data_IF_078761701152
#
_entry.id   IF_078761701152
#
_cell.length_a   1.000
_cell.length_b   1.000
_cell.length_c   1.000
_cell.angle_alpha   90.00
_cell.angle_beta   90.00
_cell.angle_gamma   90.00
#
_symmetry.space_group_name_H-M   'P 1'
#
loop_
_entity.id
_entity.type
_entity.pdbx_description
1 polymer ?
#
# COMPACT_ATOMS: atom_id res chain seq x y z
N UNK A 1 -9.61 12.25 -51.84
CA UNK A 1 -9.19 10.98 -50.47
C UNK A 1 -7.97 11.35 -50.32
N UNK A 2 -7.86 11.51 -49.03
CA UNK A 2 -7.27 11.45 -47.58
C UNK A 2 -7.91 11.02 -46.40
N UNK A 3 -8.07 10.04 -45.98
CA UNK A 3 -6.90 9.14 -45.01
C UNK A 3 -7.56 9.41 -43.70
N UNK A 4 -8.48 8.66 -43.64
CA UNK A 4 -8.65 8.36 -41.62
C UNK A 4 -7.35 8.13 -40.90
N UNK A 5 -7.22 8.73 -40.20
CA UNK A 5 -6.58 8.85 -39.05
C UNK A 5 -6.86 7.89 -37.33
N UNK A 6 -7.44 6.78 -37.28
CA UNK A 6 -6.87 5.97 -36.80
C UNK A 6 -7.57 6.30 -35.38
N UNK A 7 -8.69 5.56 -34.59
CA UNK A 7 -8.78 5.80 -33.15
C UNK A 7 -7.65 5.21 -32.45
N UNK A 8 -7.44 6.10 -31.67
CA UNK A 8 -6.57 5.53 -29.94
C UNK A 8 -6.83 6.14 -29.23
N UNK A 9 -7.97 6.33 -28.32
CA UNK A 9 -8.15 7.08 -27.06
C UNK A 9 -9.38 7.01 -26.65
N UNK A 10 -10.12 6.33 -26.45
CA UNK A 10 -11.58 6.07 -26.41
C UNK A 10 -11.65 4.55 -26.00
N UNK A 11 -11.80 4.99 -24.04
CA UNK A 11 -12.50 3.52 -23.39
C UNK A 11 -13.46 2.63 -24.18
N UNK A 12 -12.65 1.35 -24.26
CA UNK A 12 -13.72 0.16 -24.95
C UNK A 12 -15.00 -0.08 -24.28
N UNK A 13 -15.20 0.31 -22.78
CA UNK A 13 -16.63 0.41 -22.07
C UNK A 13 -17.57 1.89 -21.92
N UNK A 14 -16.96 2.68 -22.97
CA UNK A 14 -17.49 4.21 -22.96
C UNK A 14 -17.51 4.55 -21.86
N UNK A 15 -16.60 4.44 -21.25
CA UNK A 15 -16.63 5.16 -19.82
C UNK A 15 -16.73 6.97 -20.59
N UNK A 16 -17.21 8.18 -20.11
CA UNK A 16 -17.05 9.36 -20.34
C UNK A 16 -16.24 9.78 -19.45
N UNK A 17 -14.95 10.52 -20.23
CA UNK A 17 -13.94 11.46 -19.44
C UNK A 17 -13.10 10.56 -18.76
N UNK A 18 -13.00 8.81 -19.28
CA UNK A 18 -12.15 8.26 -18.33
C UNK A 18 -11.25 7.94 -19.18
N UNK A 19 -9.82 8.20 -18.98
CA UNK A 19 -8.66 7.52 -20.29
C UNK A 19 -7.85 6.87 -19.11
N UNK A 20 -7.50 5.20 -19.12
CA UNK A 20 -7.02 4.22 -18.71
C UNK A 20 -5.56 4.49 -18.29
N UNK A 21 -5.37 5.31 -19.22
CA UNK A 21 -3.50 5.71 -19.43
C UNK A 21 -2.72 6.86 -19.14
N UNK A 22 -4.19 7.94 -18.19
CA UNK A 22 -3.75 8.91 -17.78
C UNK A 22 -2.77 8.86 -16.69
N UNK A 23 -1.71 9.97 -16.50
CA UNK A 23 -0.65 10.12 -15.21
C UNK A 23 -0.90 11.87 -15.08
N UNK A 24 -1.16 12.06 -14.00
CA UNK A 24 -1.20 13.62 -13.76
C UNK A 24 -2.25 14.44 -14.25
N UNK A 25 -2.79 15.09 -12.86
CA UNK A 25 -3.77 16.59 -13.48
C UNK A 25 -5.23 16.29 -13.54
N UNK A 26 -5.65 15.52 -14.87
CA UNK A 26 -6.02 14.94 -15.08
C UNK A 26 -6.51 13.28 -14.22
N UNK A 27 -5.70 13.21 -13.18
CA UNK A 27 -6.17 12.10 -12.04
C UNK A 27 -7.48 12.23 -11.67
N UNK A 28 -7.63 13.54 -11.09
CA UNK A 28 -8.88 14.06 -10.30
C UNK A 28 -10.11 13.36 -11.11
N UNK A 29 -10.19 14.44 -12.20
CA UNK A 29 -11.18 14.17 -13.24
C UNK A 29 -11.47 12.99 -14.24
N UNK A 30 -10.18 12.23 -13.77
CA UNK A 30 -10.56 10.62 -14.61
C UNK A 30 -10.80 10.04 -13.94
N UNK A 31 -10.50 10.05 -11.96
CA UNK A 31 -10.94 9.17 -10.95
C UNK A 31 -12.55 9.76 -10.38
N UNK A 32 -13.16 10.75 -10.84
CA UNK A 32 -14.06 11.30 -10.78
C UNK A 32 -15.19 10.59 -12.02
N UNK A 33 -14.86 10.81 -13.32
CA UNK A 33 -15.12 9.93 -14.07
C UNK A 33 -14.86 8.23 -14.02
N UNK A 34 -14.13 7.96 -13.33
CA UNK A 34 -14.65 6.63 -13.00
C UNK A 34 -15.34 6.24 -11.82
N UNK A 35 -15.20 6.70 -11.00
CA UNK A 35 -16.44 6.77 -9.96
C UNK A 35 -17.86 7.20 -10.33
N UNK A 36 -18.27 7.78 -10.71
CA UNK A 36 -19.65 8.77 -11.78
C UNK A 36 -19.71 7.43 -12.48
N UNK A 37 -19.24 6.26 -13.56
CA UNK A 37 -19.53 5.22 -13.53
C UNK A 37 -19.94 4.12 -13.13
N UNK A 38 -19.22 4.16 -12.30
CA UNK A 38 -19.37 2.80 -11.09
C UNK A 38 -20.77 2.93 -10.27
N UNK A 39 -20.99 4.49 -9.58
CA UNK A 39 -21.36 5.06 -8.97
C UNK A 39 -22.32 6.01 -9.37
N UNK A 40 -23.50 5.73 -10.73
CA UNK A 40 -24.16 7.19 -11.66
C UNK A 40 -25.17 7.72 -10.42
N UNK A 41 -25.64 6.69 -9.21
CA UNK A 41 -26.71 7.29 -8.26
C UNK A 41 -26.87 6.59 -6.86
N UNK A 42 -27.13 7.76 -6.14
CA UNK A 42 -26.86 6.77 -4.29
C UNK A 42 -26.65 8.08 -3.98
N UNK A 43 -27.14 8.03 -2.19
CA UNK A 43 -27.08 8.60 -1.25
C UNK A 43 -26.71 8.28 0.00
N UNK A 44 -26.30 9.11 0.84
CA UNK A 44 -25.77 9.03 2.12
C UNK A 44 -27.06 8.30 3.25
N UNK A 45 -27.05 7.45 3.45
CA UNK A 45 -28.15 7.02 4.96
C UNK A 45 -27.07 6.46 5.95
N UNK A 46 -27.49 6.82 7.20
CA UNK A 46 -26.57 6.65 8.01
C UNK A 46 -25.49 6.48 8.31
N UNK A 47 -24.43 7.40 7.99
CA UNK A 47 -23.04 7.11 7.54
C UNK A 47 -22.63 6.56 7.09
N UNK A 48 -23.78 5.46 5.82
CA UNK A 48 -22.79 4.65 4.61
C UNK A 48 -23.14 5.48 3.43
N UNK A 49 -23.08 5.10 2.54
CA UNK A 49 -23.25 5.14 0.99
C UNK A 49 -24.03 3.82 0.44
N UNK A 50 -25.43 4.38 0.04
CA UNK A 50 -26.02 3.54 -0.26
C UNK A 50 -26.17 3.93 -1.53
N UNK A 51 -26.65 2.75 -2.71
CA UNK A 51 -26.22 2.48 -4.11
C UNK A 51 -28.09 2.99 -4.67
N UNK A 52 -28.20 4.01 -5.54
CA UNK A 52 -29.40 4.19 -6.27
C UNK A 52 -30.10 2.94 -6.87
N UNK A 53 -30.69 3.03 -7.87
CA UNK A 53 -31.19 2.34 -8.97
C UNK A 53 -30.30 1.78 -9.98
N UNK A 54 -29.82 3.08 -10.65
CA UNK A 54 -28.84 2.89 -11.87
C UNK A 54 -27.39 2.54 -11.35
N UNK A 55 -27.07 2.34 -10.21
CA UNK A 55 -25.87 1.99 -9.93
C UNK A 55 -26.31 0.25 -9.88
N UNK A 56 -27.32 0.19 -8.68
CA UNK A 56 -27.70 -1.16 -8.92
C UNK A 56 -27.85 -2.19 -10.23
N UNK A 57 -28.71 -1.24 -11.34
CA UNK A 57 -28.52 -2.28 -12.31
C UNK A 57 -26.93 -2.17 -13.55
N UNK A 58 -26.30 -1.35 -12.79
CA UNK A 58 -24.80 -1.44 -13.38
C UNK A 58 -23.78 -1.91 -13.16
N UNK A 59 -23.92 -2.52 -11.62
CA UNK A 59 -23.68 -3.87 -11.32
C UNK A 59 -23.85 -5.04 -11.35
N UNK A 60 -24.85 -4.73 -11.04
CA UNK A 60 -25.65 -6.36 -12.29
C UNK A 60 -25.17 -6.56 -13.78
N UNK A 61 -25.23 -5.43 -14.56
CA UNK A 61 -24.70 -5.80 -15.65
C UNK A 61 -23.26 -6.01 -15.94
N UNK A 62 -22.26 -5.63 -14.92
CA UNK A 62 -20.98 -5.97 -14.57
C UNK A 62 -20.67 -7.33 -14.70
N UNK A 63 -21.56 -7.92 -13.38
CA UNK A 63 -21.82 -9.11 -13.00
C UNK A 63 -21.96 -10.15 -14.14
N UNK A 64 -22.96 -9.59 -14.84
CA UNK A 64 -23.58 -10.66 -15.80
C UNK A 64 -22.25 -10.48 -17.35
N UNK A 65 -21.44 -9.33 -17.54
CA UNK A 65 -20.92 -9.46 -18.68
C UNK A 65 -19.39 -10.47 -18.77
N UNK A 66 -19.58 -10.77 -20.39
CA UNK A 66 -18.44 -11.83 -20.79
C UNK A 66 -17.91 -10.40 -21.27
N UNK A 67 -16.50 -10.45 -20.02
CA UNK A 67 -15.27 -10.15 -20.41
C UNK A 67 -14.03 -10.67 -20.96
N UNK A 68 -13.80 -10.24 -21.87
CA UNK A 68 -12.34 -10.42 -22.46
C UNK A 68 -11.31 -9.65 -21.45
N UNK A 69 -9.82 -9.92 -22.06
CA UNK A 69 -8.91 -9.29 -21.18
C UNK A 69 -9.06 -8.10 -20.99
N UNK A 70 -8.98 -7.18 -22.62
CA UNK A 70 -9.02 -5.95 -22.32
C UNK A 70 -10.16 -4.76 -22.01
N UNK A 71 -11.13 -5.35 -22.26
CA UNK A 71 -12.44 -4.86 -21.40
C UNK A 71 -12.28 -5.10 -19.60
N UNK A 72 -11.37 -6.27 -19.08
CA UNK A 72 -11.46 -6.37 -17.76
C UNK A 72 -9.96 -5.62 -17.42
N UNK A 73 -9.18 -5.49 -18.12
CA UNK A 73 -7.86 -4.59 -17.93
C UNK A 73 -8.42 -3.06 -17.53
N UNK A 74 -9.16 -2.33 -18.48
CA UNK A 74 -9.79 -1.23 -18.47
C UNK A 74 -10.90 -1.30 -17.15
N UNK A 75 -11.70 -2.13 -17.04
CA UNK A 75 -12.70 -2.04 -16.12
C UNK A 75 -11.69 -2.10 -14.77
N UNK A 76 -10.89 -2.87 -14.57
CA UNK A 76 -9.81 -2.89 -13.37
C UNK A 76 -9.41 -1.54 -13.27
N UNK A 77 -8.83 -1.05 -14.33
CA UNK A 77 -8.48 0.30 -14.45
C UNK A 77 -9.29 1.59 -13.81
N UNK A 78 -10.38 1.26 -13.95
CA UNK A 78 -11.52 2.45 -13.41
C UNK A 78 -11.55 2.47 -11.71
N UNK A 79 -11.65 0.81 -11.57
CA UNK A 79 -11.52 0.28 -10.28
C UNK A 79 -10.32 0.88 -9.71
N UNK A 80 -9.64 0.88 -9.64
CA UNK A 80 -8.15 1.10 -9.37
C UNK A 80 -8.30 2.87 -9.09
N UNK A 81 -8.94 3.62 -10.32
CA UNK A 81 -8.63 4.79 -10.07
C UNK A 81 -9.62 4.95 -9.18
N UNK A 82 -10.78 5.15 -9.06
CA UNK A 82 -12.04 5.37 -8.52
C UNK A 82 -11.55 5.40 -6.89
N UNK A 83 -10.92 4.45 -6.74
CA UNK A 83 -10.22 4.34 -5.23
C UNK A 83 -9.75 5.16 -4.70
N UNK A 84 -9.00 5.65 -5.60
CA UNK A 84 -8.03 7.12 -4.89
C UNK A 84 -8.86 7.94 -4.07
N UNK A 85 -10.25 8.26 -4.63
CA UNK A 85 -11.20 9.24 -4.00
C UNK A 85 -11.85 8.49 -2.64
N UNK A 86 -11.27 7.50 -2.19
CA UNK A 86 -11.55 7.37 -0.62
C UNK A 86 -10.91 8.01 0.29
N UNK A 87 -9.76 9.32 -0.41
CA UNK A 87 -9.01 10.29 0.41
C UNK A 87 -9.60 11.22 0.46
N UNK A 88 -10.88 11.58 -0.45
CA UNK A 88 -11.36 12.73 -0.22
C UNK A 88 -12.04 13.33 0.78
N UNK A 89 -12.07 14.90 0.89
CA UNK A 89 -12.36 15.66 1.81
C UNK A 89 -14.13 15.64 1.61
N UNK A 90 -14.83 15.36 0.83
CA UNK A 90 -16.22 15.11 0.78
C UNK A 90 -16.69 13.66 1.13
N UNK A 91 -17.41 13.73 1.95
CA UNK A 91 -17.91 12.84 2.73
C UNK A 91 -18.96 11.62 1.80
N UNK A 92 -19.56 12.32 0.84
CA UNK A 92 -20.22 11.68 0.16
C UNK A 92 -19.22 10.61 -1.12
N UNK A 93 -18.68 11.64 -1.72
CA UNK A 93 -17.63 11.05 -2.54
C UNK A 93 -16.66 9.86 -1.82
N UNK A 94 -16.11 10.38 -0.66
CA UNK A 94 -15.29 9.61 0.03
C UNK A 94 -15.99 8.09 0.13
N UNK A 95 -17.10 7.96 0.99
CA UNK A 95 -18.11 7.13 0.92
C UNK A 95 -18.54 6.29 -0.51
N UNK A 96 -19.08 6.81 -1.38
CA UNK A 96 -18.96 6.49 -2.46
C UNK A 96 -17.98 5.34 -3.31
N UNK A 97 -16.91 5.98 -2.84
CA UNK A 97 -15.42 5.51 -3.30
C UNK A 97 -15.40 4.14 -2.71
N UNK A 98 -15.27 4.36 -1.41
CA UNK A 98 -15.37 2.94 -0.61
C UNK A 98 -15.97 1.80 -0.60
N UNK A 99 -17.57 2.49 -1.07
CA UNK A 99 -18.24 0.99 -1.65
C UNK A 99 -18.16 0.44 -2.51
N UNK A 100 -17.53 1.26 -3.73
CA UNK A 100 -17.39 1.11 -5.08
C UNK A 100 -16.10 0.38 -5.26
N UNK A 101 -15.37 0.18 -4.38
CA UNK A 101 -14.15 -0.18 -3.69
C UNK A 101 -14.35 -2.08 -3.42
N UNK A 102 -15.30 -2.29 -2.17
CA UNK A 102 -15.92 -3.03 -1.72
C UNK A 102 -16.15 -3.65 -2.88
N UNK A 103 -17.06 -3.22 -3.38
CA UNK A 103 -17.52 -3.95 -4.88
C UNK A 103 -16.57 -4.49 -5.75
N UNK A 104 -16.12 -4.01 -5.90
CA UNK A 104 -14.59 -4.18 -6.80
C UNK A 104 -13.65 -5.40 -6.44
N UNK A 105 -13.85 -5.32 -4.83
CA UNK A 105 -13.05 -6.81 -4.52
C UNK A 105 -13.72 -7.48 -4.44
N UNK A 106 -15.33 -7.85 -4.39
CA UNK A 106 -16.66 -8.81 -4.48
C UNK A 106 -16.40 -8.88 -6.30
N UNK A 107 -16.48 -8.42 -6.97
CA UNK A 107 -16.32 -8.74 -8.33
C UNK A 107 -14.99 -9.48 -8.62
N UNK A 108 -13.75 -9.02 -8.04
CA UNK A 108 -12.41 -9.57 -8.68
C UNK A 108 -12.33 -10.75 -8.27
N UNK A 109 -13.12 -11.15 -6.78
CA UNK A 109 -13.19 -12.95 -6.23
C UNK A 109 -14.37 -13.73 -6.85
N UNK A 110 -15.66 -13.15 -7.12
CA UNK A 110 -16.45 -13.69 -7.61
C UNK A 110 -16.77 -13.76 -9.35
N UNK A 111 -16.37 -13.03 -10.15
CA UNK A 111 -16.76 -13.22 -11.69
C UNK A 111 -15.50 -13.23 -12.41
N UNK A 112 -13.92 -13.21 -11.97
CA UNK A 112 -12.56 -12.80 -12.63
C UNK A 112 -12.44 -14.34 -12.42
N UNK A 113 -12.18 -15.12 -13.48
CA UNK A 113 -11.31 -16.40 -13.36
C UNK A 113 -10.37 -15.99 -13.34
N UNK A 114 -9.21 -17.01 -12.42
CA UNK A 114 -8.07 -16.90 -11.99
C UNK A 114 -6.98 -17.16 -13.68
N UNK A 115 -7.54 -17.41 -14.76
CA UNK A 115 -6.93 -17.33 -15.94
C UNK A 115 -6.82 -16.30 -16.63
N UNK A 116 -7.66 -15.15 -16.07
CA UNK A 116 -7.89 -14.00 -16.91
C UNK A 116 -7.69 -12.99 -15.91
N UNK A 117 -6.56 -12.86 -14.66
CA UNK A 117 -5.72 -12.24 -13.89
C UNK A 117 -4.49 -12.21 -14.63
N UNK A 118 -4.36 -11.28 -15.93
CA UNK A 118 -3.02 -10.80 -16.89
C UNK A 118 -2.59 -9.70 -15.24
N UNK A 119 -1.20 -9.67 -15.90
CA UNK A 119 -0.06 -8.73 -15.33
C UNK A 119 -0.83 -7.50 -14.87
N UNK A 120 -1.36 -6.66 -16.67
CA UNK A 120 -2.34 -5.44 -16.29
C UNK A 120 -3.57 -5.37 -15.21
N UNK A 121 -4.80 -6.13 -15.18
CA UNK A 121 -5.30 -7.06 -14.11
C UNK A 121 -4.69 -6.90 -12.85
N UNK A 122 -3.81 -7.87 -12.57
CA UNK A 122 -2.94 -7.38 -11.18
C UNK A 122 -2.68 -6.22 -10.68
N UNK A 123 -2.08 -5.78 -11.70
CA UNK A 123 -1.75 -4.04 -10.95
C UNK A 123 -2.48 -3.32 -10.93
N UNK A 124 -3.68 -3.26 -11.57
CA UNK A 124 -4.78 -2.77 -11.24
C UNK A 124 -5.13 -2.70 -10.08
N UNK A 125 -5.54 -4.18 -9.63
CA UNK A 125 -6.36 -4.89 -8.43
C UNK A 125 -5.30 -4.21 -7.56
N UNK A 126 -3.93 -4.40 -7.31
CA UNK A 126 -2.68 -4.16 -6.40
C UNK A 126 -2.88 -2.52 -6.34
N UNK A 127 -3.18 -1.66 -7.14
CA UNK A 127 -3.18 -0.45 -7.05
C UNK A 127 -4.25 -0.31 -6.16
N UNK A 128 -5.46 -0.85 -6.09
CA UNK A 128 -6.98 -0.53 -5.68
C UNK A 128 -6.42 -1.35 -3.66
N UNK A 129 -6.01 -2.05 -3.89
CA UNK A 129 -5.68 -2.73 -2.52
C UNK A 129 -4.78 -1.98 -2.00
N UNK A 130 -3.80 -1.13 -2.99
CA UNK A 130 -2.56 -0.23 -2.11
C UNK A 130 -3.23 1.09 -1.24
N UNK A 131 -4.92 1.72 -2.42
CA UNK A 131 -5.27 2.82 -1.95
C UNK A 131 -6.33 2.26 -0.47
N UNK A 132 -6.21 0.98 -0.10
CA UNK A 132 -6.95 0.54 1.50
C UNK A 132 -5.80 0.20 2.27
N UNK A 133 -4.51 1.24 2.43
CA UNK A 133 -3.34 0.70 3.73
C UNK A 133 -4.20 0.46 5.24
N UNK A 134 -4.84 1.24 5.12
CA UNK A 134 -5.75 1.39 6.80
C UNK A 134 -6.01 -0.52 7.07
N UNK A 135 -6.67 -0.94 6.52
CA UNK A 135 -7.25 -2.54 5.49
C UNK A 135 -5.63 -3.50 5.84
N UNK A 136 -5.04 -3.28 4.86
CA UNK A 136 -3.81 -4.04 4.91
C UNK A 136 -3.25 -4.06 6.18
N UNK A 137 -2.79 -2.62 7.00
CA UNK A 137 -2.39 -2.83 8.36
C UNK A 137 -2.89 -3.49 9.29
N UNK A 138 -4.00 -3.15 9.68
CA UNK A 138 -5.10 -3.80 10.13
C UNK A 138 -5.15 -5.05 10.48
N UNK A 139 -5.47 -5.60 8.86
CA UNK A 139 -5.13 -7.50 8.75
C UNK A 139 -4.00 -7.73 9.44
N UNK A 140 -2.98 -7.67 8.70
CA UNK A 140 -1.31 -7.59 9.15
C UNK A 140 -1.17 -7.98 10.74
N UNK A 141 -2.04 -6.84 11.49
CA UNK A 141 -1.78 -7.16 13.08
C UNK A 141 -3.05 -7.40 13.68
N UNK A 142 -3.73 -8.35 13.36
CA UNK A 142 -4.37 -9.64 13.95
C UNK A 142 -5.92 -9.11 13.39
N UNK A 143 -6.18 -7.82 12.93
CA UNK A 143 -7.63 -7.16 12.39
C UNK A 143 -8.58 -8.04 12.04
N UNK A 144 -9.84 -7.62 11.69
CA UNK A 144 -10.57 -8.09 10.47
C UNK A 144 -11.78 -7.28 10.20
N UNK A 145 -11.95 -7.18 8.79
CA UNK A 145 -12.79 -5.93 8.05
C UNK A 145 -14.10 -6.76 8.47
N UNK A 146 -14.52 -8.00 9.30
CA UNK A 146 -15.97 -8.31 9.28
C UNK A 146 -16.22 -7.68 10.37
N UNK A 147 -15.65 -7.02 11.33
CA UNK A 147 -15.46 -6.02 12.47
C UNK A 147 -16.27 -4.89 12.16
N UNK A 148 -17.67 -4.28 12.38
CA UNK A 148 -17.93 -3.09 11.87
C UNK A 148 -17.34 -1.72 12.34
N UNK A 149 -17.29 -0.69 11.97
CA UNK A 149 -16.68 0.29 11.86
C UNK A 149 -15.20 0.35 12.26
N UNK A 150 -14.63 -0.36 12.33
CA UNK A 150 -12.55 -0.21 12.64
C UNK A 150 -12.20 0.66 11.22
N UNK A 151 -12.39 0.07 9.81
CA UNK A 151 -12.07 0.29 8.83
C UNK A 151 -12.94 1.10 7.69
N UNK A 152 -12.53 1.22 6.54
CA UNK A 152 -13.24 1.76 5.80
C UNK A 152 -14.25 0.96 5.01
N UNK A 153 -13.36 -0.09 4.64
CA UNK A 153 -14.31 -1.54 4.18
C UNK A 153 -14.87 -2.16 5.53
N UNK A 154 -14.89 -2.22 6.78
CA UNK A 154 -15.56 -2.49 8.00
C UNK A 154 -16.71 -2.95 7.35
N UNK A 155 -17.51 -4.34 7.67
CA UNK A 155 -18.43 -4.98 7.44
C UNK A 155 -19.30 -4.66 5.77
N UNK A 156 -18.40 -4.23 4.81
CA UNK A 156 -18.10 -4.19 3.31
C UNK A 156 -18.02 -5.58 2.95
N UNK A 157 -16.53 -5.69 3.46
CA UNK A 157 -15.57 -7.30 2.61
C UNK A 157 -15.34 -7.80 3.44
N UNK A 158 -15.68 -9.09 3.29
CA UNK A 158 -14.83 -9.82 4.25
C UNK A 158 -13.41 -10.22 4.75
N UNK A 159 -12.81 -10.61 5.56
CA UNK A 159 -11.16 -11.03 5.26
C UNK A 159 -10.74 -11.91 4.49
N UNK A 160 -11.78 -12.93 3.42
CA UNK A 160 -11.51 -13.62 2.64
C UNK A 160 -11.63 -13.20 1.74
N UNK A 161 -12.38 -12.67 1.26
CA UNK A 161 -12.29 -10.91 0.10
C UNK A 161 -11.26 -10.39 -0.09
N UNK A 162 -11.02 -9.91 0.93
CA UNK A 162 -10.10 -8.89 0.63
C UNK A 162 -8.51 -9.80 0.73
N UNK A 163 -7.97 -10.64 0.63
CA UNK A 163 -6.62 -12.16 0.97
C UNK A 163 -7.07 -12.78 -0.42
N UNK A 164 -8.35 -12.67 -0.87
CA UNK A 164 -8.01 -13.48 -1.93
C UNK A 164 -7.33 -12.55 -3.29
N UNK A 165 -8.06 -11.42 -2.93
CA UNK A 165 -7.47 -10.43 -4.25
C UNK A 165 -6.09 -10.39 -3.57
N UNK A 166 -5.57 -10.02 -2.44
CA UNK A 166 -4.04 -9.68 -2.51
C UNK A 166 -3.51 -10.92 -2.64
N UNK A 167 -3.70 -12.03 -2.44
CA UNK A 167 -3.08 -13.19 -2.87
C UNK A 167 -3.29 -13.68 -4.40
N UNK A 168 -3.99 -13.01 -5.01
CA UNK A 168 -4.26 -13.56 -6.64
C UNK A 168 -3.14 -12.38 -7.50
N UNK A 169 -2.98 -11.39 -7.24
CA UNK A 169 -1.91 -9.85 -7.12
C UNK A 169 -0.93 -10.31 -7.21
N UNK A 170 -0.21 -10.80 -5.66
CA UNK A 170 1.13 -10.58 -5.15
C UNK A 170 2.02 -11.19 -5.87
N UNK A 171 2.14 -12.36 -6.54
CA UNK A 171 2.50 -13.26 -7.23
C UNK A 171 3.23 -12.37 -8.66
N UNK A 172 2.66 -11.23 -8.85
CA UNK A 172 3.65 -9.94 -9.80
C UNK A 172 4.32 -9.27 -9.23
N UNK A 173 4.68 -9.11 -9.62
CA UNK A 173 6.58 -8.21 -9.13
C UNK A 173 5.83 -6.95 -9.54
N UNK A 174 5.35 -6.48 -10.27
CA UNK A 174 4.70 -4.71 -10.21
C UNK A 174 4.22 -4.35 -9.13
N UNK A 175 3.15 -5.30 -8.64
CA UNK A 175 1.93 -5.56 -8.43
C UNK A 175 2.39 -5.22 -6.44
N UNK A 176 3.61 -6.58 -6.31
CA UNK A 176 3.96 -6.89 -4.95
C UNK A 176 4.74 -5.70 -4.94
N UNK A 177 5.65 -4.49 -5.82
CA UNK A 177 6.74 -3.62 -5.30
C UNK A 177 5.42 -1.99 -4.96
N UNK A 178 4.04 -2.00 -5.82
CA UNK A 178 2.97 -1.50 -5.64
C UNK A 178 2.62 -1.11 -4.10
N UNK A 179 2.06 -2.52 -3.92
CA UNK A 179 1.21 -2.37 -2.43
C UNK A 179 2.50 -2.65 -1.39
N UNK A 180 4.03 -3.35 -1.30
CA UNK A 180 5.12 -2.51 -0.20
C UNK A 180 5.64 -0.95 -0.70
N UNK A 181 5.31 -0.49 -1.41
CA UNK A 181 5.43 1.03 -1.76
C UNK A 181 4.85 1.78 -1.01
N UNK A 182 3.43 1.36 -1.36
CA UNK A 182 2.09 2.03 -0.89
C UNK A 182 2.41 2.22 1.02
N UNK A 183 2.68 0.84 1.31
CA UNK A 183 2.70 0.79 2.59
C UNK A 183 3.87 1.34 3.46
N UNK A 184 5.10 1.66 2.74
CA UNK A 184 6.26 2.23 3.04
C UNK A 184 6.14 3.58 3.12
N UNK A 185 4.99 4.23 2.32
CA UNK A 185 4.62 5.26 2.52
C UNK A 185 3.62 5.67 3.31
N UNK A 186 2.50 4.84 3.25
CA UNK A 186 1.69 4.64 4.84
C UNK A 186 2.30 4.63 6.43
N UNK A 187 3.03 3.92 5.96
CA UNK A 187 4.16 3.80 7.74
C UNK A 187 4.93 5.08 7.92
N UNK A 188 5.06 5.88 7.11
CA UNK A 188 6.20 7.24 7.07
C UNK A 188 5.17 8.17 7.38
N UNK A 189 4.06 8.17 7.03
CA UNK A 189 3.15 9.07 7.13
C UNK A 189 2.51 9.08 8.55
N UNK A 190 2.41 7.84 9.21
CA UNK A 190 2.17 7.35 10.32
C UNK A 190 3.32 8.17 11.69
N UNK A 191 4.32 7.56 11.01
CA UNK A 191 5.49 8.23 11.85
C UNK A 191 5.29 10.16 12.24
N UNK A 192 5.60 10.30 11.02
CA UNK A 192 5.36 12.12 10.77
C UNK A 192 3.94 12.65 11.54
N UNK A 193 3.11 12.20 11.48
CA UNK A 193 1.59 12.52 12.08
C UNK A 193 1.69 12.52 13.52
N UNK A 194 2.42 11.52 14.11
CA UNK A 194 2.34 10.87 15.81
C UNK A 194 3.64 11.03 16.39
N UNK A 195 4.75 11.53 16.02
CA UNK A 195 5.57 12.00 16.64
C UNK A 195 6.08 13.11 17.04
N UNK A 196 5.07 14.14 16.64
CA UNK A 196 5.38 15.27 16.85
C UNK A 196 4.30 15.86 18.35
N UNK A 197 3.69 14.61 18.10
CA UNK A 197 2.06 15.11 19.61
C UNK A 197 2.92 14.01 20.44
N UNK A 198 4.27 12.78 20.21
CA UNK A 198 4.26 11.81 21.28
C UNK A 198 4.54 11.85 23.05
N UNK A 199 4.29 11.35 23.62
CA UNK A 199 4.60 11.67 24.70
C UNK A 199 5.72 10.93 25.44
N UNK A 200 5.72 9.70 24.76
CA UNK A 200 7.08 9.11 24.64
C UNK A 200 7.00 8.70 23.52
N UNK A 201 8.68 9.49 22.50
CA UNK A 201 9.02 9.45 21.27
C UNK A 201 9.49 8.19 21.40
N UNK A 202 10.06 7.75 21.98
CA UNK A 202 11.10 6.60 21.73
C UNK A 202 9.96 4.99 21.68
N UNK A 203 9.23 5.06 22.83
CA UNK A 203 7.98 3.81 23.03
C UNK A 203 7.24 4.06 21.58
N UNK A 204 6.86 5.42 21.23
CA UNK A 204 5.87 5.43 19.88
C UNK A 204 6.54 5.04 18.43
N UNK A 205 8.14 5.35 18.51
CA UNK A 205 8.78 5.18 17.83
C UNK A 205 8.97 3.99 17.18
N UNK A 206 9.77 3.11 18.48
CA UNK A 206 9.57 1.94 18.21
C UNK A 206 8.34 0.71 17.68
N UNK A 207 7.03 1.16 18.68
CA UNK A 207 5.57 0.50 17.91
C UNK A 207 5.05 0.69 16.77
N UNK A 208 5.43 2.38 15.75
CA UNK A 208 5.60 2.23 15.20
C UNK A 208 6.25 1.53 13.47
N UNK A 209 7.35 1.04 14.22
CA UNK A 209 8.50 0.41 13.18
C UNK A 209 8.22 -0.63 13.42
N UNK A 210 7.26 -1.24 14.36
CA UNK A 210 6.67 -2.58 14.71
C UNK A 210 5.47 -3.31 13.41
N UNK A 211 4.72 -1.89 13.68
CA UNK A 211 3.54 -2.17 12.65
C UNK A 211 3.84 -2.00 11.50
N UNK A 212 4.94 -1.16 11.16
CA UNK A 212 6.44 -1.79 9.62
C UNK A 212 6.84 -2.52 9.45
N UNK A 213 7.18 -3.24 10.41
CA UNK A 213 7.22 -5.06 10.40
C UNK A 213 6.46 -5.87 9.84
N UNK A 214 5.06 -5.68 10.37
CA UNK A 214 3.99 -6.35 10.55
C UNK A 214 3.55 -6.29 9.11
N UNK A 215 3.31 -5.16 8.74
CA UNK A 215 2.79 -5.13 7.03
C UNK A 215 3.98 -5.65 6.54
N UNK A 216 5.04 -5.76 6.21
CA UNK A 216 5.82 -6.52 5.43
C UNK A 216 5.95 -8.01 5.41
N UNK A 217 5.48 -8.38 6.71
CA UNK A 217 5.76 -10.23 6.96
C UNK A 217 4.67 -10.71 6.56
N UNK A 218 3.23 -9.40 6.38
CA UNK A 218 2.42 -10.02 5.99
C UNK A 218 2.01 -10.34 4.47
N UNK A 219 2.57 -9.08 3.84
CA UNK A 219 2.72 -9.24 2.20
C UNK A 219 3.59 -10.36 1.80
N UNK A 220 4.61 -10.54 2.60
CA UNK A 220 5.66 -11.97 2.47
C UNK A 220 4.87 -12.87 2.65
N UNK A 221 4.70 -13.40 3.73
CA UNK A 221 3.37 -14.49 4.12
C UNK A 221 2.60 -15.45 3.10
N UNK A 222 1.76 -13.89 2.52
CA UNK A 222 0.51 -14.09 1.37
C UNK A 222 1.50 -14.39 -0.23
N UNK A 223 2.55 -13.66 -0.28
CA UNK A 223 3.42 -13.59 -1.62
C UNK A 223 4.01 -15.57 -1.63
N UNK A 224 4.56 -15.80 -0.20
CA UNK A 224 5.34 -17.45 -0.26
C UNK A 224 3.90 -18.24 -0.12
N UNK A 225 3.08 -17.78 0.71
CA UNK A 225 1.26 -18.41 0.44
C UNK A 225 1.02 -19.05 -1.26
N UNK A 226 1.05 -18.07 -2.00
CA UNK A 226 0.67 -17.76 -3.47
C UNK A 226 1.72 -18.07 -3.84
N UNK A 227 3.56 -18.31 -3.87
CA UNK A 227 4.60 -19.01 -4.37
C UNK A 227 4.26 -20.71 -4.35
N UNK A 228 3.77 -21.02 -3.23
CA UNK A 228 4.05 -22.30 -2.44
C UNK A 228 5.41 -23.28 -2.91
N UNK A 229 5.57 -24.34 -2.93
CA UNK A 229 7.20 -25.04 -2.44
C UNK A 229 8.02 -24.90 -4.12
N UNK A 230 8.04 -23.88 -5.18
CA UNK A 230 8.16 -24.57 -6.43
C UNK A 230 8.81 -22.73 -7.14
N UNK A 231 8.36 -21.76 -6.54
CA UNK A 231 8.87 -20.27 -7.04
C UNK A 231 9.53 -19.32 -6.13
N UNK A 232 10.07 -18.86 -6.65
CA UNK A 232 10.71 -17.49 -5.92
C UNK A 232 9.82 -16.23 -5.62
N UNK A 233 10.23 -16.05 -4.03
CA UNK A 233 9.35 -14.90 -3.40
C UNK A 233 9.11 -14.19 -4.35
N UNK A 234 8.11 -13.25 -4.43
CA UNK A 234 8.14 -11.79 -5.01
C UNK A 234 8.44 -10.84 -4.60
N UNK A 235 8.38 -10.72 -3.18
CA UNK A 235 9.15 -9.86 -2.44
C UNK A 235 10.79 -10.24 -1.97
N UNK A 236 11.09 -8.64 -2.40
CA UNK A 236 12.67 -8.95 -1.69
C UNK A 236 13.09 -8.33 -0.46
N UNK A 237 11.89 -9.61 0.96
CA UNK A 237 12.46 -8.74 2.28
C UNK A 237 13.35 -8.91 3.00
N UNK A 238 14.64 -9.18 2.77
CA UNK A 238 15.85 -8.39 3.26
C UNK A 238 16.22 -7.17 2.35
N UNK A 239 15.86 -6.93 1.05
CA UNK A 239 16.01 -5.32 0.95
C UNK A 239 15.24 -4.38 1.57
N UNK A 240 13.85 -4.76 2.21
CA UNK A 240 12.94 -4.19 2.34
C UNK A 240 13.27 -4.00 3.89
N UNK A 241 13.60 -5.11 4.93
CA UNK A 241 14.11 -4.70 6.06
C UNK A 241 15.05 -4.15 6.31
N UNK A 242 16.21 -4.24 5.33
CA UNK A 242 17.30 -2.74 5.24
C UNK A 242 16.95 -1.95 5.30
N UNK A 243 16.12 -1.39 4.39
CA UNK A 243 15.42 -0.32 4.16
C UNK A 243 14.37 0.43 5.57
N UNK A 244 13.81 -0.40 5.94
CA UNK A 244 12.94 -0.25 6.86
C UNK A 244 13.75 0.04 8.09
N UNK A 245 15.10 -0.57 8.65
CA UNK A 245 16.34 -0.04 9.44
C UNK A 245 16.83 0.88 9.58
N UNK A 246 17.09 1.17 8.16
CA UNK A 246 18.03 2.48 7.96
C UNK A 246 16.87 3.92 7.87
N UNK A 247 15.80 3.29 7.73
CA UNK A 247 14.39 4.56 7.81
C UNK A 247 14.52 5.08 9.30
N UNK A 248 14.63 3.75 10.09
CA UNK A 248 13.96 3.57 11.58
C UNK A 248 15.47 4.30 12.03
N UNK A 249 16.62 4.37 11.71
CA UNK A 249 17.67 5.25 12.46
C UNK A 249 17.68 6.60 11.88
N UNK A 250 17.69 6.91 10.82
CA UNK A 250 17.05 8.24 9.89
C UNK A 250 16.31 8.95 11.20
N UNK A 251 15.15 8.48 11.53
CA UNK A 251 13.86 9.28 12.36
C UNK A 251 14.50 8.95 13.77
N UNK A 252 15.20 8.05 14.35
CA UNK A 252 15.87 7.85 15.53
C UNK A 252 16.40 9.38 15.80
N UNK A 253 17.48 9.14 15.11
CA UNK A 253 18.43 10.50 14.79
C UNK A 253 17.62 11.97 14.67
N UNK A 254 17.01 12.45 14.29
CA UNK A 254 16.28 13.10 13.46
C UNK A 254 15.20 13.87 14.96
N UNK A 255 14.99 12.72 15.81
CA UNK A 255 13.70 12.60 17.04
C UNK A 255 15.24 12.74 17.97
N UNK A 256 16.23 13.15 18.32
CA UNK A 256 16.82 13.12 19.17
C UNK A 256 17.19 12.00 19.80
N UNK A 257 16.77 10.88 19.62
CA UNK A 257 16.32 9.38 20.21
C UNK A 257 18.01 8.59 20.14
N UNK A 258 19.19 8.83 19.51
CA UNK A 258 20.24 8.59 19.46
C UNK A 258 21.20 8.95 20.65
N UNK A 259 22.29 8.02 21.16
CA UNK A 259 23.56 8.31 21.54
C UNK A 259 24.57 9.66 21.20
N UNK A 260 25.00 10.62 21.71
CA UNK A 260 25.78 11.29 20.87
C UNK A 260 27.15 10.57 20.42
N UNK A 261 27.48 9.62 21.12
CA UNK A 261 28.70 8.58 20.79
C UNK A 261 27.94 8.05 19.05
N UNK A 262 26.95 7.83 19.02
CA UNK A 262 26.54 7.59 17.60
C UNK A 262 26.07 8.26 16.49
N UNK A 263 26.34 9.49 17.07
CA UNK A 263 26.21 10.59 16.18
C UNK A 263 27.65 11.18 15.67
N UNK A 264 28.38 10.74 16.97
CA UNK A 264 30.11 11.44 16.30
C UNK A 264 30.40 10.18 15.46
N UNK A 265 29.80 8.78 15.50
CA UNK A 265 30.24 7.34 14.97
C UNK A 265 29.48 7.57 13.55
N UNK A 266 28.86 8.41 13.26
CA UNK A 266 28.27 9.06 11.77
C UNK A 266 28.89 9.68 11.29
N UNK A 267 29.53 10.80 12.52
CA UNK A 267 30.49 11.78 11.43
C UNK A 267 31.80 11.57 10.72
N UNK A 268 32.47 10.53 11.75
CA UNK A 268 33.84 10.00 11.88
C UNK A 268 34.20 8.58 11.34
N UNK A 269 33.28 7.93 11.50
CA UNK A 269 33.18 6.39 11.64
C UNK A 269 33.68 5.71 10.15
N UNK A 270 32.98 6.60 9.01
CA UNK A 270 33.34 5.59 7.84
C UNK A 270 35.44 5.74 7.41
N UNK A 271 35.78 5.38 7.97
CA UNK A 271 37.31 5.16 7.65
C UNK A 271 37.89 6.43 7.82
N UNK A 272 37.59 7.56 9.20
CA UNK A 272 37.85 8.67 9.77
C UNK A 272 37.55 9.77 9.02
N UNK A 273 36.18 9.60 8.31
CA UNK A 273 35.47 10.85 7.75
C UNK A 273 34.26 10.58 7.96
N UNK A 274 32.86 11.43 7.43
CA UNK A 274 31.44 11.02 7.96
C UNK A 274 31.50 9.76 7.13
N UNK A 275 29.91 9.80 6.86
CA UNK A 275 28.78 8.76 6.26
C UNK A 275 28.36 9.74 5.18
N UNK A 276 28.03 9.42 4.13
CA UNK A 276 27.30 10.22 2.93
C UNK A 276 26.29 10.61 3.29
N UNK A 277 25.73 9.86 4.44
CA UNK A 277 23.79 10.14 4.64
C UNK A 277 24.23 11.71 6.22
N UNK A 278 25.55 11.52 6.78
CA UNK A 278 26.08 12.54 7.62
C UNK A 278 25.91 14.20 7.03
N UNK A 279 25.20 15.55 7.69
CA UNK A 279 25.34 16.65 7.44
C UNK A 279 25.13 17.05 8.88
N UNK A 280 25.50 18.73 8.82
CA UNK A 280 25.45 19.61 9.86
C UNK A 280 24.41 20.64 8.77
N UNK A 281 23.27 21.09 9.67
CA UNK A 281 22.62 21.94 9.51
C UNK A 281 22.56 22.85 10.65
N UNK A 282 22.46 24.44 10.64
CA UNK A 282 22.96 25.27 11.35
C UNK A 282 24.04 24.64 12.44
N UNK A 283 25.29 23.98 12.37
CA UNK A 283 26.09 23.71 12.86
C UNK A 283 25.34 22.28 13.93
N UNK A 284 23.83 21.63 13.83
CA UNK A 284 23.98 20.78 14.10
C UNK A 284 24.04 19.40 13.38
N UNK A 285 24.36 18.05 14.04
CA UNK A 285 24.67 16.90 13.07
C UNK A 285 22.90 16.40 13.16
N UNK A 286 22.88 16.59 11.16
CA UNK A 286 21.87 15.54 10.86
C UNK A 286 22.02 14.52 9.68
N UNK A 287 21.32 13.28 10.29
CA UNK A 287 20.97 12.06 9.21
C UNK A 287 19.96 12.33 8.33
N UNK A 288 20.64 12.53 6.84
CA UNK A 288 19.77 12.84 5.58
C UNK A 288 19.39 11.17 5.37
N UNK A 289 18.24 11.07 4.72
CA UNK A 289 17.86 10.00 3.80
C UNK A 289 17.22 10.01 2.79
N UNK A 290 17.25 9.74 1.52
CA UNK A 290 16.76 9.86 -0.04
C UNK A 290 15.30 9.07 0.30
N UNK A 291 14.13 10.07 -0.42
CA UNK A 291 12.80 9.49 0.05
C UNK A 291 12.23 9.55 -1.60
N UNK A 292 12.09 8.14 -2.17
CA UNK A 292 12.27 7.03 -1.39
C UNK A 292 13.64 6.32 -0.91
N UNK A 293 13.75 5.29 0.03
CA UNK A 293 15.01 5.29 0.10
C UNK A 293 15.48 3.78 -0.39
N UNK A 294 16.22 3.86 -1.66
CA UNK A 294 16.72 2.70 -2.27
C UNK A 294 17.54 1.62 -1.06
N UNK A 295 17.55 0.19 -1.32
CA UNK A 295 18.09 -0.69 -0.84
C UNK A 295 19.80 -0.42 -0.72
N UNK A 296 20.16 -0.03 -1.78
CA UNK A 296 21.83 0.21 -1.89
C UNK A 296 21.85 1.62 -0.99
N UNK A 297 21.08 2.45 -0.93
CA UNK A 297 21.27 3.32 -0.28
C UNK A 297 21.28 3.20 1.50
N UNK A 298 20.20 2.24 1.67
CA UNK A 298 20.18 2.01 2.75
C UNK A 298 21.38 0.80 3.87
N UNK A 299 22.20 0.05 3.04
CA UNK A 299 23.66 -0.51 3.04
C UNK A 299 24.35 0.80 4.03
N UNK A 300 24.39 1.76 3.46
CA UNK A 300 25.48 2.63 3.98
C UNK A 300 24.92 3.11 6.14
N UNK A 301 24.14 2.79 6.01
CA UNK A 301 23.23 2.81 7.49
C UNK A 301 23.65 1.71 8.52
N UNK A 302 23.34 0.34 7.83
CA UNK A 302 23.76 -0.81 8.39
C UNK A 302 25.46 -0.97 8.57
N UNK A 303 26.15 -0.16 7.58
CA UNK A 303 27.57 0.18 8.15
C UNK A 303 27.71 0.86 9.53
N UNK A 304 27.10 1.60 9.58
CA UNK A 304 27.24 2.38 10.98
C UNK A 304 26.44 1.72 11.93
N UNK A 305 25.56 1.29 11.78
CA UNK A 305 24.63 0.66 12.56
C UNK A 305 26.00 -0.62 13.58
N UNK A 306 27.08 -1.48 12.62
CA UNK A 306 27.93 -2.20 13.04
C UNK A 306 29.03 -1.25 13.82
N UNK A 307 29.37 -0.23 13.97
CA UNK A 307 29.75 0.71 14.73
C UNK A 307 29.74 0.98 16.01
N UNK A 308 28.61 1.30 16.09
CA UNK A 308 28.19 1.59 17.33
C UNK A 308 27.40 0.33 18.32
N UNK A 309 26.84 0.82 19.79
CA UNK A 309 25.97 0.07 20.45
C UNK A 309 24.77 0.74 21.32
N UNK A 310 23.82 1.22 19.81
CA UNK A 310 23.11 1.98 20.64
C UNK A 310 22.33 1.57 21.07
N UNK A 311 21.46 1.26 22.50
CA UNK A 311 19.76 0.98 22.91
C UNK A 311 18.62 0.89 21.88
N UNK A 312 18.65 2.59 21.32
CA UNK A 312 17.29 2.65 20.55
C UNK A 312 17.60 2.03 19.39
N UNK A 313 18.69 1.61 18.72
CA UNK A 313 19.00 1.23 17.54
C UNK A 313 19.07 -0.38 17.66
N UNK A 314 19.47 -1.01 18.40
CA UNK A 314 18.81 -2.40 19.01
C UNK A 314 17.50 -2.47 19.29
N UNK A 315 16.60 -1.82 19.74
CA UNK A 315 14.74 -2.10 19.86
C UNK A 315 14.71 -2.17 18.68
N UNK A 316 15.28 -0.62 17.56
CA UNK A 316 13.92 -0.93 16.24
C UNK A 316 14.45 -2.00 15.72
N UNK A 317 15.72 -2.41 15.73
CA UNK A 317 15.90 -4.05 15.04
C UNK A 317 15.39 -5.08 15.45
N UNK A 318 15.07 -5.30 16.99
CA UNK A 318 14.17 -6.13 17.33
C UNK A 318 12.49 -6.15 17.10
N UNK A 319 12.06 -4.75 17.32
CA UNK A 319 10.36 -4.62 17.48
C UNK A 319 10.25 -4.54 15.33
N UNK A 320 11.31 -4.24 14.70
CA UNK A 320 10.52 -4.57 13.41
C UNK A 320 11.17 -6.40 13.22
N UNK A 321 11.55 -7.03 13.49
CA UNK A 321 12.28 -8.46 13.40
C UNK A 321 10.88 -9.20 14.08
N UNK A 322 10.18 -8.64 15.55
CA UNK A 322 9.65 -9.10 15.78
C UNK A 322 7.78 -8.74 15.36
N UNK A 323 7.59 -7.67 14.76
CA UNK A 323 6.86 -7.20 13.87
C UNK A 323 6.32 -7.97 12.65
N UNK A 324 7.66 -8.29 11.94
CA UNK A 324 7.76 -9.02 10.89
C UNK A 324 7.15 -10.58 11.08
N UNK A 325 7.71 -11.09 12.24
CA UNK A 325 7.43 -12.90 12.60
C UNK A 325 5.38 -12.68 13.08
N UNK A 326 5.19 -11.69 13.36
CA UNK A 326 3.52 -11.84 13.93
C UNK A 326 2.72 -11.79 12.33
N UNK A 327 3.59 -10.53 11.44
CA UNK A 327 2.61 -10.35 10.04
C UNK A 327 3.15 -11.92 9.49
N UNK A 328 3.73 -11.95 9.26
CA UNK A 328 4.51 -13.01 8.33
C UNK A 328 2.84 -14.55 8.93
N UNK A 329 3.10 -14.87 10.18
CA UNK A 329 2.14 -15.35 11.03
C UNK A 329 0.80 -15.28 9.89
N UNK A 330 -0.20 -14.29 10.30
CA UNK A 330 -0.62 -13.46 9.64
C UNK A 330 -1.43 -14.00 8.83
N UNK A 331 0.18 -13.79 7.41
CA UNK A 331 -0.23 -14.09 6.17
C UNK A 331 -0.23 -14.97 5.44
N UNK A 332 0.38 -16.20 6.14
CA UNK A 332 0.46 -17.35 6.39
C UNK A 332 -0.77 -18.28 7.15
N UNK A 333 -1.75 -17.48 7.66
CA UNK A 333 -2.76 -17.95 7.93
C UNK A 333 -4.22 -17.34 7.45
N UNK A 334 -3.68 -16.49 6.14
CA UNK A 334 -4.78 -15.77 4.84
C UNK A 334 -5.83 -16.89 4.74
N UNK A 335 -7.08 -16.28 4.67
CA UNK A 335 -7.93 -17.50 4.51
C UNK A 335 -8.58 -16.94 2.59
N UNK A 336 -7.80 -17.87 1.92
CA UNK A 336 -7.68 -17.27 0.60
C UNK A 336 -8.98 -18.48 -0.35
N UNK A 337 -9.57 -17.97 -1.28
CA UNK A 337 -10.38 -18.72 -2.40
C UNK A 337 -9.30 -19.52 -3.52
N UNK A 338 -8.65 -20.75 -3.45
CA UNK A 338 -7.88 -20.97 -4.34
C UNK A 338 -8.57 -21.13 -5.69
#
# INVERSE_FOLDING_TARGET
>A
MAGCSLRADQSALGIPGFNPSAAGQDDQANAQAALDYLTPDGEMTDGRWVPGKETAERWEALEEGRWNSSSLEELTAAMAVSSTMRGSQDEETSAAATWATARSIEFAVGQVPLKDYTETVKQNLAALLANSPDEIAGLANGGSLEVSSVYGLSGLVTDTQFETVLYRVIDDENAADTLVTAMLGYHHYQIDSKMPTATDPGETLLGRYQHAGMTTGYLDGIAELRAGDSTSDTIDVADIRTVLRAQAYVDAANYGLLSDATMEAAATGNNGGPFSFYTEVDGKPTITASDPMAPDAAQGYMNWRTLVNDPTMHMLDTEIDAGYSLGYDEGQAAKVIK
#
